data_IF_219258206479
#
_entry.id   IF_219258206479
#
_cell.length_a   1.000
_cell.length_b   1.000
_cell.length_c   1.000
_cell.angle_alpha   90.00
_cell.angle_beta   90.00
_cell.angle_gamma   90.00
#
_symmetry.space_group_name_H-M   'P 1'
#
loop_
_entity.id
_entity.type
_entity.pdbx_description
1 polymer ?
#
# COMPACT_ATOMS: atom_id res chain seq x y z
N UNK A 1 15.65 28.81 -13.51
CA UNK A 1 14.10 28.43 -12.04
C UNK A 1 14.97 29.54 -11.08
N UNK A 2 13.74 30.75 -11.06
CA UNK A 2 13.44 31.35 -10.28
C UNK A 2 13.09 31.12 -8.84
N UNK A 3 13.88 30.63 -7.70
CA UNK A 3 13.25 30.39 -6.66
C UNK A 3 12.44 31.52 -6.05
N UNK A 4 10.91 31.20 -5.66
CA UNK A 4 10.47 32.17 -5.03
C UNK A 4 10.82 32.07 -3.81
N UNK A 5 10.94 34.03 -3.22
CA UNK A 5 11.32 33.60 -2.39
C UNK A 5 10.25 33.68 -0.97
N UNK A 6 10.31 33.48 -0.02
CA UNK A 6 9.23 33.06 1.36
C UNK A 6 8.50 34.48 1.28
N UNK A 7 9.04 35.21 1.73
CA UNK A 7 8.39 36.53 1.61
C UNK A 7 7.20 36.84 0.48
N UNK A 8 7.53 36.02 -1.36
CA UNK A 8 7.05 36.49 -2.30
C UNK A 8 5.54 35.14 -2.19
N UNK A 9 5.64 34.51 -1.69
CA UNK A 9 5.03 33.46 -1.67
C UNK A 9 3.96 33.62 -0.43
N UNK A 10 4.32 34.55 1.04
CA UNK A 10 3.96 34.60 2.07
C UNK A 10 2.83 35.88 1.88
N UNK A 11 2.93 36.80 0.95
CA UNK A 11 2.05 37.49 0.20
C UNK A 11 1.04 37.00 -0.96
N UNK A 12 0.80 35.85 -1.22
CA UNK A 12 -0.26 35.50 -2.16
C UNK A 12 -0.51 34.03 -1.50
N UNK A 13 -0.25 33.52 -0.51
CA UNK A 13 -0.61 32.38 -0.14
C UNK A 13 -1.25 32.43 1.35
N UNK A 14 -1.97 32.51 2.36
CA UNK A 14 -2.45 31.99 3.79
C UNK A 14 -2.07 30.80 3.39
N UNK A 15 -0.95 30.19 4.39
CA UNK A 15 -0.96 29.17 5.27
C UNK A 15 -1.36 28.86 6.91
N UNK A 16 -2.70 28.47 6.94
CA UNK A 16 -3.18 28.70 8.07
C UNK A 16 -2.56 26.86 9.02
N UNK A 17 -1.66 26.89 10.19
CA UNK A 17 -1.21 25.89 10.70
C UNK A 17 -2.06 25.54 11.76
N UNK A 18 -2.53 24.15 12.34
CA UNK A 18 -3.32 23.60 13.66
C UNK A 18 -2.75 24.70 14.74
N UNK A 19 -1.61 25.01 14.63
CA UNK A 19 -0.36 25.22 15.42
C UNK A 19 -1.00 27.15 16.23
N UNK A 20 -1.33 27.55 14.62
CA UNK A 20 -1.36 29.02 15.11
C UNK A 20 -3.29 29.17 14.98
N UNK A 21 -4.36 28.18 14.96
CA UNK A 21 -5.77 28.70 15.56
C UNK A 21 -5.99 28.37 16.87
N UNK A 22 -6.32 29.45 17.28
CA UNK A 22 -6.97 29.96 18.39
C UNK A 22 -8.27 30.15 18.33
N UNK A 23 -9.33 29.82 19.54
CA UNK A 23 -11.08 30.38 19.49
C UNK A 23 -10.78 32.05 20.39
N UNK A 24 -11.95 31.94 20.89
CA UNK A 24 -12.33 33.52 20.99
C UNK A 24 -11.94 33.80 22.36
N UNK A 25 -11.69 33.25 23.14
CA UNK A 25 -10.71 32.89 24.40
C UNK A 25 -9.30 32.80 24.30
N UNK A 26 -8.75 32.74 23.06
CA UNK A 26 -7.35 32.81 23.02
C UNK A 26 -6.58 31.46 23.22
N UNK A 27 -7.37 30.57 23.61
CA UNK A 27 -6.49 29.26 24.04
C UNK A 27 -6.75 28.27 22.29
N UNK A 28 -6.11 27.87 22.27
CA UNK A 28 -5.26 26.55 21.08
C UNK A 28 -6.37 25.87 20.97
N UNK A 29 -7.24 25.68 19.89
CA UNK A 29 -8.28 25.01 19.42
C UNK A 29 -7.67 23.31 19.18
N UNK A 30 -6.58 23.41 18.92
CA UNK A 30 -5.51 21.86 18.22
C UNK A 30 -4.65 21.84 18.88
N UNK A 31 -4.78 20.64 19.73
CA UNK A 31 -3.30 19.90 21.30
C UNK A 31 -2.20 20.18 20.39
N UNK A 32 -1.55 20.07 21.07
CA UNK A 32 -0.19 19.80 20.72
C UNK A 32 -0.08 18.13 20.02
N UNK A 33 0.62 18.20 18.94
CA UNK A 33 1.22 17.03 18.67
C UNK A 33 2.40 16.75 18.94
N UNK A 34 2.25 15.48 19.32
CA UNK A 34 3.52 14.56 19.86
C UNK A 34 3.63 13.63 19.36
N UNK A 35 5.08 13.12 18.62
CA UNK A 35 5.47 11.99 17.94
C UNK A 35 6.67 11.40 18.81
N UNK A 36 5.78 10.11 18.64
CA UNK A 36 6.95 9.33 19.31
C UNK A 36 7.21 7.76 18.49
N UNK A 37 8.10 7.59 17.89
CA UNK A 37 8.46 6.44 17.45
C UNK A 37 8.23 4.81 18.38
N UNK A 38 7.78 4.13 17.73
CA UNK A 38 7.34 3.07 19.02
C UNK A 38 8.14 1.79 18.07
N UNK A 39 9.31 1.00 18.55
CA UNK A 39 9.88 0.03 17.95
C UNK A 39 9.16 -1.52 17.59
N UNK A 40 8.82 -1.66 16.67
CA UNK A 40 8.19 -3.17 16.54
C UNK A 40 9.51 -4.38 16.20
N UNK A 41 9.32 -5.50 17.31
CA UNK A 41 10.10 -6.70 16.52
C UNK A 41 9.08 -7.48 16.09
N UNK A 42 9.60 -8.09 14.73
CA UNK A 42 9.27 -9.13 14.24
C UNK A 42 8.82 -10.58 14.84
N UNK A 43 7.92 -11.44 14.78
CA UNK A 43 8.66 -12.68 14.68
C UNK A 43 9.01 -13.56 13.70
N UNK A 44 9.89 -14.81 13.70
CA UNK A 44 10.81 -15.51 12.88
C UNK A 44 9.83 -15.68 11.28
N UNK A 45 8.42 -15.47 11.74
CA UNK A 45 6.96 -15.74 10.77
C UNK A 45 7.20 -14.78 9.92
N UNK A 46 7.11 -13.83 10.65
CA UNK A 46 6.61 -12.34 10.20
C UNK A 46 7.66 -12.14 9.24
N UNK A 47 8.60 -12.48 9.35
CA UNK A 47 10.37 -12.00 8.95
C UNK A 47 10.04 -12.86 7.67
N UNK A 48 9.97 -14.02 7.65
CA UNK A 48 9.40 -15.33 6.20
C UNK A 48 8.85 -14.76 5.64
N UNK A 49 7.84 -14.19 6.23
CA UNK A 49 6.92 -13.79 5.08
C UNK A 49 7.02 -12.81 4.50
N UNK A 50 7.79 -11.83 5.21
CA UNK A 50 8.16 -10.46 4.54
C UNK A 50 8.97 -10.53 3.50
N UNK A 51 9.93 -11.61 3.73
CA UNK A 51 10.74 -11.76 3.05
C UNK A 51 10.47 -12.44 1.63
N UNK A 52 9.49 -13.70 2.10
CA UNK A 52 9.26 -14.08 0.68
C UNK A 52 8.38 -12.91 -0.28
N UNK A 53 7.12 -12.23 0.48
CA UNK A 53 6.74 -11.49 -0.41
C UNK A 53 7.36 -10.25 -1.02
N UNK A 54 8.40 -9.89 -0.57
CA UNK A 54 9.59 -8.71 -0.91
C UNK A 54 10.05 -9.38 -2.26
N UNK A 55 10.63 -10.53 -2.33
CA UNK A 55 11.30 -11.48 -3.24
C UNK A 55 10.26 -11.65 -4.27
N UNK A 56 9.02 -12.22 -4.00
CA UNK A 56 7.83 -12.21 -5.08
C UNK A 56 7.46 -10.63 -5.75
N UNK A 57 7.50 -9.69 -5.12
CA UNK A 57 7.15 -7.97 -5.27
C UNK A 57 8.56 -7.65 -6.20
N UNK A 58 10.07 -8.00 -5.98
CA UNK A 58 10.65 -7.76 -6.97
C UNK A 58 10.79 -8.43 -8.07
N UNK A 59 10.75 -9.69 -8.16
CA UNK A 59 10.65 -10.34 -9.43
C UNK A 59 9.63 -10.12 -10.33
N UNK A 60 8.65 -9.80 -9.92
CA UNK A 60 6.92 -9.62 -10.69
C UNK A 60 7.41 -7.95 -11.28
N UNK A 61 7.99 -6.57 -10.24
CA UNK A 61 8.18 -5.91 -10.99
C UNK A 61 9.67 -5.59 -11.79
N UNK A 62 10.35 -6.34 -11.61
CA UNK A 62 11.65 -6.03 -12.68
C UNK A 62 11.15 -6.90 -13.53
N UNK A 63 9.74 -7.96 -14.05
CA UNK A 63 9.74 -8.42 -15.20
C UNK A 63 8.96 -7.36 -15.58
N UNK A 64 7.96 -6.50 -15.26
CA UNK A 64 6.97 -5.43 -15.17
C UNK A 64 7.79 -4.30 -16.05
N UNK A 65 9.13 -4.12 -15.60
CA UNK A 65 10.01 -3.33 -15.98
C UNK A 65 10.50 -3.54 -17.87
N UNK A 66 10.73 -4.39 -17.76
CA UNK A 66 10.98 -5.59 -19.11
C UNK A 66 9.96 -5.46 -20.04
N UNK A 67 9.11 -5.79 -19.64
CA UNK A 67 7.85 -5.33 -20.65
C UNK A 67 7.07 -4.88 -20.94
N UNK A 68 7.39 -3.24 -20.28
CA UNK A 68 6.95 -2.30 -20.31
C UNK A 68 5.53 -2.13 -20.25
N UNK A 69 5.31 -2.77 -18.63
CA UNK A 69 3.99 -2.84 -18.24
C UNK A 69 3.98 -2.09 -16.83
N UNK A 70 3.88 -0.88 -16.76
CA UNK A 70 3.84 0.21 -15.38
C UNK A 70 3.45 -0.19 -14.81
N UNK A 71 1.42 -0.61 -15.13
CA UNK A 71 0.59 -0.97 -13.96
C UNK A 71 0.85 -1.76 -13.60
N UNK A 72 1.64 -3.13 -13.69
CA UNK A 72 1.93 -3.78 -13.04
C UNK A 72 3.11 -3.97 -11.88
N UNK A 73 3.73 -2.63 -12.27
CA UNK A 73 5.22 -2.69 -11.53
C UNK A 73 4.25 -1.54 -10.63
N UNK A 74 3.22 -1.07 -10.61
CA UNK A 74 2.56 0.11 -9.71
C UNK A 74 1.84 -1.09 -8.81
N UNK A 75 1.03 -2.05 -9.11
CA UNK A 75 0.58 -2.83 -8.65
C UNK A 75 1.40 -3.92 -7.84
N UNK A 76 2.88 -3.96 -7.90
CA UNK A 76 3.53 -4.50 -6.71
C UNK A 76 4.04 -3.45 -6.03
N UNK A 77 4.22 -1.85 -5.97
CA UNK A 77 4.16 -1.37 -5.35
C UNK A 77 3.25 -0.98 -4.02
N UNK A 78 1.75 -1.00 -4.35
CA UNK A 78 0.75 -1.23 -3.68
C UNK A 78 1.12 -2.30 -2.82
N UNK A 79 1.18 -3.20 -3.42
CA UNK A 79 1.03 -4.69 -2.48
C UNK A 79 2.50 -4.26 -1.05
N UNK A 80 3.82 -4.26 -1.71
CA UNK A 80 4.76 -3.75 -0.83
C UNK A 80 4.29 -2.60 0.12
N UNK A 81 3.74 -1.78 -0.03
CA UNK A 81 3.03 -0.63 0.72
C UNK A 81 1.92 -1.56 1.77
N UNK A 82 0.80 -2.43 1.36
CA UNK A 82 0.23 -3.46 2.24
C UNK A 82 0.78 -4.25 2.91
N UNK A 83 1.97 -5.23 2.91
CA UNK A 83 3.06 -5.82 3.50
C UNK A 83 3.85 -5.13 4.82
N UNK A 84 4.00 -3.63 4.33
CA UNK A 84 4.23 -3.14 5.70
C UNK A 84 3.11 -2.24 6.56
N UNK A 85 2.05 -2.34 6.05
CA UNK A 85 1.02 -1.70 6.77
C UNK A 85 0.74 -3.31 8.18
N UNK A 86 0.07 -4.25 7.69
CA UNK A 86 -0.04 -5.50 8.45
C UNK A 86 -0.05 -6.92 7.47
N UNK A 87 -0.11 -7.60 8.43
CA UNK A 87 -0.36 -9.02 8.21
C UNK A 87 -2.08 -9.16 7.25
N UNK A 88 -2.88 -8.62 8.20
CA UNK A 88 -4.16 -8.76 7.14
C UNK A 88 -4.29 -8.07 6.05
N UNK A 89 -3.74 -6.93 6.07
CA UNK A 89 -3.53 -5.97 4.42
C UNK A 89 -3.02 -7.28 3.64
N UNK A 90 -2.06 -7.42 3.72
CA UNK A 90 -1.02 -8.26 2.97
C UNK A 90 -1.78 -9.76 2.67
N UNK A 91 -2.09 -10.52 3.43
CA UNK A 91 -3.07 -11.18 3.71
C UNK A 91 -4.24 -11.32 1.93
N UNK A 92 -5.02 -9.96 2.40
CA UNK A 92 -6.24 -9.99 1.65
C UNK A 92 -5.55 -9.97 -0.18
N UNK A 93 -4.41 -8.84 0.23
CA UNK A 93 -4.28 -8.57 -1.25
C UNK A 93 -3.78 -9.81 -2.11
N UNK A 94 -2.62 -10.68 -1.19
CA UNK A 94 -2.68 -11.93 -1.63
C UNK A 94 -3.58 -12.52 -2.39
N UNK A 95 -4.39 -12.76 -1.60
CA UNK A 95 -5.66 -14.14 -1.47
C UNK A 95 -6.24 -13.08 -2.75
N UNK A 96 -6.73 -12.01 -3.11
CA UNK A 96 -7.32 -11.49 -3.71
C UNK A 96 -6.75 -11.46 -5.39
N UNK A 97 -5.28 -11.48 -5.16
CA UNK A 97 -4.40 -11.47 -6.54
C UNK A 97 -4.41 -12.67 -7.07
N UNK A 98 -4.35 -14.11 -6.11
CA UNK A 98 -4.84 -15.58 -6.14
C UNK A 98 -5.82 -15.94 -7.13
N UNK A 99 -6.88 -15.38 -6.40
CA UNK A 99 -8.04 -15.57 -7.02
C UNK A 99 -8.70 -15.21 -8.31
N UNK A 100 -8.44 -13.89 -8.78
CA UNK A 100 -8.37 -13.20 -9.97
C UNK A 100 -7.29 -14.01 -10.97
N UNK A 101 -6.19 -14.40 -10.85
CA UNK A 101 -5.26 -14.93 -12.02
C UNK A 101 -5.82 -16.82 -12.02
N UNK A 102 -6.26 -17.52 -10.94
CA UNK A 102 -6.88 -18.58 -11.05
C UNK A 102 -8.49 -18.62 -11.94
N UNK A 103 -9.28 -17.35 -11.39
CA UNK A 103 -10.45 -16.96 -12.52
C UNK A 103 -10.36 -16.64 -13.60
N UNK A 104 -9.07 -16.62 -14.17
CA UNK A 104 -8.56 -15.91 -15.71
C UNK A 104 -9.06 -15.06 -16.05
N UNK A 105 -9.55 -14.00 -14.83
CA UNK A 105 -9.64 -12.13 -15.08
C UNK A 105 -8.88 -11.51 -15.21
N UNK A 106 -7.14 -12.11 -15.67
CA UNK A 106 -5.97 -11.56 -16.50
C UNK A 106 -6.21 -11.03 -17.32
N UNK A 107 -7.04 -9.63 -17.40
CA UNK A 107 -7.60 -8.82 -18.36
C UNK A 107 -6.27 -7.67 -19.37
N UNK A 108 -5.96 -8.21 -20.60
CA UNK A 108 -5.59 -7.59 -21.05
C UNK A 108 -6.28 -6.45 -21.60
N UNK A 109 -7.17 -6.07 -21.29
CA UNK A 109 -8.21 -5.18 -21.40
C UNK A 109 -7.71 -3.87 -21.29
N UNK A 110 -8.45 -2.91 -21.48
CA UNK A 110 -7.86 -1.26 -21.55
C UNK A 110 -8.29 -1.26 -20.05
N UNK A 111 -7.03 -0.43 -19.20
CA UNK A 111 -8.09 0.37 -17.66
C UNK A 111 -8.91 1.07 -17.57
N UNK A 112 -9.80 0.83 -16.62
CA UNK A 112 -10.74 2.20 -16.39
C UNK A 112 -10.37 3.42 -16.15
N UNK A 113 -11.50 4.53 -16.25
CA UNK A 113 -10.59 5.61 -16.01
C UNK A 113 -10.30 6.16 -14.91
N UNK A 114 -10.85 5.20 -13.92
CA UNK A 114 -10.63 5.26 -12.62
C UNK A 114 -8.79 4.66 -12.12
N UNK A 115 -8.62 3.57 -12.76
CA UNK A 115 -7.70 2.91 -12.61
C UNK A 115 -6.79 4.02 -13.66
N UNK A 116 -6.45 4.45 -14.52
CA UNK A 116 -5.33 5.55 -15.20
C UNK A 116 -5.20 6.75 -14.33
N UNK A 117 -6.35 7.59 -13.42
CA UNK A 117 -6.83 8.48 -13.21
C UNK A 117 -5.90 8.29 -11.81
N UNK A 118 -5.90 6.88 -10.82
CA UNK A 118 -5.32 6.57 -9.83
C UNK A 118 -3.73 6.00 -10.10
N UNK A 119 -3.36 6.21 -11.25
CA UNK A 119 -1.88 5.57 -11.77
C UNK A 119 -1.09 7.09 -11.84
N UNK A 120 -2.06 8.21 -12.15
CA UNK A 120 -1.49 9.28 -12.54
C UNK A 120 -1.47 10.07 -11.11
N UNK A 121 -2.04 9.92 -10.11
CA UNK A 121 -2.06 10.36 -8.80
C UNK A 121 -2.91 11.19 -8.60
N UNK A 122 -4.08 10.97 -9.16
CA UNK A 122 -5.13 12.06 -8.84
C UNK A 122 -5.85 11.30 -6.97
N UNK A 123 -6.64 12.90 -6.17
CA UNK A 123 -6.93 12.02 -5.40
C UNK A 123 -9.00 11.98 -5.47
N UNK A 124 -8.67 10.29 -5.66
CA UNK A 124 -9.58 9.99 -5.77
C UNK A 124 -10.89 9.64 -4.77
N UNK A 125 -12.45 9.30 -4.70
CA UNK A 125 -13.00 8.46 -3.36
C UNK A 125 -12.49 7.61 -3.17
N UNK A 126 -13.17 6.89 -1.73
CA UNK A 126 -12.08 6.01 -1.51
C UNK A 126 -13.00 4.52 -1.86
N UNK A 127 -13.98 4.18 -2.79
CA UNK A 127 -14.68 3.67 -3.37
C UNK A 127 -14.00 3.32 -5.12
N UNK A 128 -13.78 4.24 -5.13
CA UNK A 128 -12.82 4.38 -6.98
C UNK A 128 -11.51 3.57 -6.84
N UNK A 129 -10.88 4.20 -5.67
CA UNK A 129 -9.43 3.68 -4.88
C UNK A 129 -9.63 2.04 -4.88
N UNK A 130 -10.61 1.55 -4.12
CA UNK A 130 -10.90 0.38 -3.53
C UNK A 130 -11.08 -0.26 -5.31
N UNK A 131 -11.52 0.24 -6.14
CA UNK A 131 -12.42 -0.43 -7.43
C UNK A 131 -10.74 -0.45 -8.45
N UNK A 132 -9.92 0.62 -8.37
CA UNK A 132 -8.49 0.78 -9.06
C UNK A 132 -7.80 -0.55 -8.79
N UNK A 133 -7.61 -0.30 -7.02
CA UNK A 133 -6.50 -1.44 -6.79
C UNK A 133 -7.22 -2.61 -7.19
N UNK A 134 -8.37 -3.14 -7.32
CA UNK A 134 -9.24 -4.17 -7.01
C UNK A 134 -8.65 -4.75 -9.06
N UNK A 135 -8.83 -4.13 -9.42
CA UNK A 135 -8.25 -3.98 -11.26
C UNK A 135 -6.72 -4.32 -11.48
N UNK A 136 -6.04 -3.53 -10.65
CA UNK A 136 -4.92 -3.47 -10.55
C UNK A 136 -4.44 -5.15 -9.88
N UNK A 137 -4.67 -5.43 -9.47
CA UNK A 137 -4.71 -6.74 -8.45
C UNK A 137 -4.97 -8.05 -9.21
N UNK A 138 -5.39 -7.74 -10.35
CA UNK A 138 -6.16 -8.66 -11.54
C UNK A 138 -4.45 -8.61 -12.97
N UNK A 139 -3.92 -8.06 -12.91
CA UNK A 139 -2.99 -7.26 -13.66
C UNK A 139 -1.47 -8.76 -13.46
N UNK A 140 -1.18 -9.44 -14.82
CA UNK A 140 0.12 -10.17 -14.04
C UNK A 140 0.80 -9.86 -15.78
N UNK A 141 2.16 -10.18 -15.53
CA UNK A 141 3.42 -9.88 -16.38
C UNK A 141 3.99 -11.37 -17.07
N UNK A 142 2.70 -12.42 -17.15
CA UNK A 142 3.28 -13.63 -17.69
C UNK A 142 3.01 -14.16 -18.90
N UNK A 143 3.99 -14.28 -19.76
CA UNK A 143 4.13 -14.77 -21.45
C UNK A 143 3.70 -16.06 -21.53
N UNK A 144 3.47 -17.58 -20.78
CA UNK A 144 3.26 -18.28 -20.94
C UNK A 144 2.29 -18.81 -19.75
N UNK A 145 1.20 -19.76 -20.09
CA UNK A 145 0.55 -20.40 -19.03
C UNK A 145 1.18 -21.54 -18.09
N UNK A 146 2.48 -21.67 -18.40
CA UNK A 146 3.44 -22.52 -17.10
C UNK A 146 3.87 -21.04 -16.32
N UNK A 147 4.09 -19.98 -16.79
CA UNK A 147 4.50 -18.93 -15.68
C UNK A 147 3.13 -18.17 -15.04
N UNK A 148 2.51 -18.43 -15.52
CA UNK A 148 0.92 -18.50 -14.70
C UNK A 148 1.11 -19.30 -13.77
N UNK A 149 1.40 -20.45 -14.23
CA UNK A 149 0.59 -22.12 -13.13
C UNK A 149 2.27 -21.15 -12.31
N UNK A 150 2.91 -21.05 -12.32
CA UNK A 150 4.71 -20.73 -11.22
C UNK A 150 4.22 -19.60 -10.38
N UNK A 151 3.44 -19.06 -10.98
CA UNK A 151 3.20 -17.57 -9.85
C UNK A 151 1.61 -17.65 -9.37
N UNK A 152 1.07 -18.64 -9.77
CA UNK A 152 -0.15 -19.44 -8.86
C UNK A 152 0.17 -19.85 -8.11
N UNK A 153 1.49 -21.06 -7.75
CA UNK A 153 1.82 -21.44 -6.82
C UNK A 153 2.47 -20.98 -5.89
N UNK A 154 3.51 -19.79 -6.06
CA UNK A 154 3.97 -19.23 -5.53
C UNK A 154 3.09 -18.27 -4.53
N UNK A 155 1.75 -17.49 -5.09
CA UNK A 155 0.82 -16.70 -4.31
C UNK A 155 -0.08 -18.03 -3.38
N UNK A 156 -0.13 -19.39 -3.77
CA UNK A 156 -0.70 -20.16 -2.58
C UNK A 156 0.29 -20.26 -1.46
N UNK A 157 1.74 -20.34 -1.87
CA UNK A 157 2.52 -20.45 -0.71
C UNK A 157 2.48 -19.03 0.25
N UNK A 158 2.47 -17.93 -0.51
CA UNK A 158 2.56 -16.76 0.00
C UNK A 158 0.97 -16.63 1.09
N UNK A 159 -0.02 -16.65 0.54
CA UNK A 159 -1.25 -17.07 1.49
C UNK A 159 -1.16 -17.71 2.50
N UNK A 160 -0.78 -18.57 2.16
CA UNK A 160 -0.67 -19.91 3.46
C UNK A 160 0.31 -19.88 4.87
N UNK A 161 1.36 -19.11 4.46
CA UNK A 161 2.60 -18.31 5.01
C UNK A 161 1.75 -17.44 6.11
N UNK A 162 1.38 -16.47 5.30
CA UNK A 162 0.38 -15.61 6.05
C UNK A 162 -0.88 -16.11 6.97
N UNK A 163 -1.25 -17.05 6.07
CA UNK A 163 -2.68 -17.72 7.18
C UNK A 163 -1.65 -18.40 8.71
N UNK A 164 -0.77 -18.85 8.49
CA UNK A 164 0.34 -19.50 9.90
C UNK A 164 0.40 -18.58 10.69
N UNK A 165 0.28 -16.85 10.34
CA UNK A 165 0.66 -15.94 11.67
C UNK A 165 -0.42 -15.41 12.08
N UNK A 166 -1.20 -16.20 13.64
CA UNK A 166 -2.34 -15.56 14.60
C UNK A 166 -2.56 -14.26 14.65
N UNK A 167 -1.69 -14.02 14.86
CA UNK A 167 -1.41 -12.46 15.47
C UNK A 167 -0.13 -11.21 14.94
N UNK A 168 -0.80 -10.44 14.09
CA UNK A 168 0.22 -9.07 13.49
C UNK A 168 1.07 -8.55 14.93
N UNK A 169 2.55 -8.50 15.23
CA UNK A 169 2.95 -8.06 16.16
C UNK A 169 3.08 -6.34 15.98
N UNK A 170 2.79 -5.79 14.59
CA UNK A 170 2.27 -4.48 14.98
C UNK A 170 0.88 -4.06 15.78
N UNK A 171 -0.13 -4.87 15.05
CA UNK A 171 -1.41 -4.59 16.08
C UNK A 171 -1.60 -5.08 17.38
N UNK A 172 -0.25 -5.74 18.04
CA UNK A 172 -0.30 -6.36 18.92
C UNK A 172 0.08 -5.14 19.60
N UNK A 173 1.67 -4.35 19.31
CA UNK A 173 1.69 -3.52 20.01
C UNK A 173 1.10 -2.10 20.12
N UNK A 174 0.30 -1.37 18.87
CA UNK A 174 -0.42 -0.80 18.88
C UNK A 174 -1.39 -0.85 19.62
N UNK A 175 -1.98 -1.60 19.99
CA UNK A 175 -3.26 -2.32 20.95
C UNK A 175 -2.64 -1.78 22.48
N UNK A 176 -1.71 -2.72 22.84
CA UNK A 176 -0.77 -2.20 24.01
C UNK A 176 -0.52 -0.86 24.42
N UNK A 177 -0.15 -0.02 23.17
CA UNK A 177 0.27 1.07 23.29
C UNK A 177 -1.30 1.79 23.72
N UNK A 178 -2.19 2.09 22.95
CA UNK A 178 -3.48 2.69 23.17
C UNK A 178 -4.07 2.28 25.04
N UNK A 179 -4.33 0.68 25.02
CA UNK A 179 -4.16 0.72 26.24
C UNK A 179 -3.84 1.04 27.64
N UNK A 180 -2.41 1.81 27.64
CA UNK A 180 -1.56 2.19 28.60
C UNK A 180 -1.59 4.23 28.18
N UNK A 181 -2.82 4.68 27.26
CA UNK A 181 -3.13 5.97 27.25
C UNK A 181 -4.53 6.07 27.64
N UNK A 182 -4.95 5.14 27.76
CA UNK A 182 -6.43 4.95 28.10
C UNK A 182 -6.31 4.56 30.17
#
# INVERSE_FOLDING_TARGET
DQELSKDAVDRVMMRRGKQSIYDDDGERIFPNRDVGTVPITRTHEEKQLYQAVTDYVQNVYNRSEQLNQPAVGFAMALMQKRLVSSIGAIKATLSRRLANLVEGQSTETSLSEETEAYLEGEDLEEEDKERAEQELSALTVTESDAQLEEEIETLRDLVSLAEGIPVDSKAQKVRRYIQQLL
#
